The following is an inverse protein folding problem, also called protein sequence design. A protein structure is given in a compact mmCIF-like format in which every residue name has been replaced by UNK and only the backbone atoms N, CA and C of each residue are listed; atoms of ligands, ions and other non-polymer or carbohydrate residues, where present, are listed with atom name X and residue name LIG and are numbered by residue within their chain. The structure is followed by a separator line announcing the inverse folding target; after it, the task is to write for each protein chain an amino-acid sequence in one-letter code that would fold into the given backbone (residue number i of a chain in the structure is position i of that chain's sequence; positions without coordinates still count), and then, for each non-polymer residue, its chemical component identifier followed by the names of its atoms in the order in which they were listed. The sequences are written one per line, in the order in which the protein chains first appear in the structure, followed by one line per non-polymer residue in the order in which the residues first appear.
data_IF_886779134226
#
_entry.id   IF_886779134226
#
_cell.length_a   1.000
_cell.length_b   1.000
_cell.length_c   1.000
_cell.angle_alpha   90.00
_cell.angle_beta   90.00
_cell.angle_gamma   90.00
#
_symmetry.space_group_name_H-M   'P 1'
#
loop_
_entity.id
_entity.type
_entity.pdbx_description
1 polymer ?
#
# COMPACT_ATOMS: atom_id res chain seq x y z
N UNK A 1 -7.09 3.16 -9.48
CA UNK A 1 -7.80 2.08 -10.07
C UNK A 1 -9.14 2.01 -9.22
N UNK A 2 -10.03 1.04 -9.71
CA UNK A 2 -10.88 0.47 -8.85
C UNK A 2 -11.19 -1.29 -9.33
N UNK A 3 -11.50 -1.55 -7.95
CA UNK A 3 -11.80 -3.10 -7.82
C UNK A 3 -12.74 -3.50 -8.11
N UNK A 4 -13.38 -4.14 -9.09
CA UNK A 4 -14.85 -4.53 -9.45
C UNK A 4 -14.69 -6.30 -8.83
N UNK A 5 -15.72 -6.15 -7.97
CA UNK A 5 -15.99 -7.56 -7.06
C UNK A 5 -17.10 -8.18 -7.33
N UNK A 6 -17.56 -9.39 -8.32
CA UNK A 6 -18.74 -9.40 -8.51
C UNK A 6 -19.34 -10.56 -7.17
N UNK A 7 -20.54 -10.26 -6.79
CA UNK A 7 -21.12 -11.31 -6.08
C UNK A 7 -21.35 -12.54 -6.74
N UNK A 8 -21.76 -14.18 -6.20
CA UNK A 8 -22.14 -15.07 -6.78
C UNK A 8 -23.87 -14.74 -7.91
N UNK A 9 -24.38 -13.89 -7.10
CA UNK A 9 -25.42 -13.44 -8.26
C UNK A 9 -25.60 -12.65 -9.55
N UNK A 10 -23.90 -11.63 -9.31
CA UNK A 10 -23.63 -10.75 -10.46
C UNK A 10 -23.44 -11.41 -12.07
N UNK A 11 -24.24 -10.80 -13.01
CA UNK A 11 -24.18 -11.33 -14.03
C UNK A 11 -22.82 -10.62 -14.99
N UNK A 12 -22.25 -11.67 -15.91
CA UNK A 12 -20.96 -11.18 -16.71
C UNK A 12 -21.41 -9.33 -17.42
N UNK A 13 -22.25 -8.97 -18.00
CA UNK A 13 -23.04 -8.24 -18.65
C UNK A 13 -22.89 -6.94 -17.53
N UNK A 14 -23.44 -7.07 -15.92
CA UNK A 14 -23.05 -6.58 -14.83
C UNK A 14 -21.79 -5.54 -14.77
N UNK A 15 -20.89 -6.78 -14.83
CA UNK A 15 -19.49 -6.89 -14.46
C UNK A 15 -18.55 -5.64 -14.96
N UNK A 16 -19.18 -6.10 -16.95
CA UNK A 16 -18.56 -5.73 -18.05
C UNK A 16 -19.20 -3.90 -18.26
N UNK A 17 -20.54 -3.55 -17.63
CA UNK A 17 -20.99 -2.41 -17.48
C UNK A 17 -20.45 -1.25 -16.41
N UNK A 18 -20.00 -2.24 -15.34
CA UNK A 18 -19.58 -1.38 -14.28
C UNK A 18 -17.92 -1.37 -14.59
N UNK A 19 -17.15 -2.04 -15.02
CA UNK A 19 -15.91 -2.00 -15.85
C UNK A 19 -15.56 -0.68 -16.87
N UNK A 20 -17.19 -0.86 -17.73
CA UNK A 20 -16.81 0.31 -18.81
C UNK A 20 -17.22 2.00 -18.00
N UNK A 21 -17.67 1.44 -16.89
CA UNK A 21 -18.55 2.85 -16.41
C UNK A 21 -16.62 3.08 -15.78
N UNK A 22 -16.39 3.00 -15.29
CA UNK A 22 -14.29 2.90 -14.32
C UNK A 22 -13.97 3.21 -15.66
N UNK A 23 -14.18 2.89 -16.90
CA UNK A 23 -12.79 3.14 -17.72
C UNK A 23 -13.24 4.28 -18.16
N UNK A 24 -14.43 4.95 -18.40
CA UNK A 24 -15.47 6.26 -19.10
C UNK A 24 -15.28 7.50 -18.01
N UNK A 25 -15.04 6.87 -16.34
CA UNK A 25 -14.74 8.29 -15.57
C UNK A 25 -12.66 8.13 -15.68
N UNK A 26 -12.38 7.65 -15.94
CA UNK A 26 -10.46 8.18 -16.55
C UNK A 26 -10.06 7.07 -15.19
N UNK A 27 -10.84 5.40 -14.79
CA UNK A 27 -9.88 4.83 -14.25
C UNK A 27 -9.60 3.29 -14.72
N UNK A 28 -9.03 2.53 -13.95
CA UNK A 28 -8.29 1.40 -14.60
C UNK A 28 -9.14 0.43 -13.27
N UNK A 29 -10.30 -0.10 -14.14
CA UNK A 29 -11.15 -2.01 -13.74
C UNK A 29 -10.33 -3.04 -13.35
N UNK A 30 -10.28 -3.71 -11.78
CA UNK A 30 -9.15 -4.61 -11.99
C UNK A 30 -11.09 -5.60 -11.26
N UNK A 31 -11.01 -6.66 -11.56
CA UNK A 31 -11.79 -7.60 -11.62
C UNK A 31 -10.70 -8.45 -10.68
N UNK A 32 -11.58 -8.82 -9.71
CA UNK A 32 -11.20 -9.68 -8.32
C UNK A 32 -12.63 -10.67 -7.85
N UNK A 33 -12.24 -11.73 -7.03
CA UNK A 33 -13.10 -12.49 -6.20
C UNK A 33 -12.97 -11.36 -5.01
N UNK A 34 -13.97 -11.86 -3.89
CA UNK A 34 -14.09 -11.38 -2.97
C UNK A 34 -13.14 -11.91 -1.78
N UNK A 35 -12.59 -11.45 -1.25
CA UNK A 35 -11.74 -11.61 -0.02
C UNK A 35 -11.46 -10.04 0.92
N UNK A 36 -11.31 -11.06 2.12
CA UNK A 36 -11.62 -9.86 3.40
C UNK A 36 -10.41 -8.99 3.16
N UNK A 37 -10.62 -7.28 3.23
CA UNK A 37 -9.46 -6.28 3.02
C UNK A 37 -9.41 -6.18 1.32
N UNK A 38 -9.87 -7.01 0.33
CA UNK A 38 -9.74 -7.12 -1.21
C UNK A 38 -8.39 -7.26 -1.44
N UNK A 39 -7.99 -6.72 -2.60
CA UNK A 39 -6.59 -7.10 -2.90
C UNK A 39 -5.65 -6.23 -2.35
N UNK A 40 -5.89 -4.75 -3.16
CA UNK A 40 -5.20 -3.68 -2.79
C UNK A 40 -4.86 -3.71 -0.80
N UNK A 41 -5.92 -3.66 -0.24
CA UNK A 41 -5.58 -3.69 1.03
C UNK A 41 -4.74 -4.55 1.99
N UNK A 42 -4.95 -5.40 1.10
CA UNK A 42 -4.18 -6.97 1.64
C UNK A 42 -2.65 -6.91 1.04
N UNK A 43 -2.84 -6.17 0.02
CA UNK A 43 -1.12 -6.39 -0.31
C UNK A 43 -0.44 -4.86 0.69
N UNK A 44 -1.41 -3.79 1.03
CA UNK A 44 -0.70 -2.71 1.61
C UNK A 44 -0.33 -2.99 3.39
N UNK A 45 -1.44 -4.09 3.97
CA UNK A 45 -1.35 -4.19 5.33
C UNK A 45 0.09 -5.40 5.16
N UNK A 46 -0.04 -6.67 4.24
CA UNK A 46 1.69 -6.72 4.44
C UNK A 46 2.56 -6.15 4.53
N UNK A 47 2.32 -4.89 3.59
CA UNK A 47 3.60 -4.31 4.10
C UNK A 47 3.78 -3.49 5.04
N UNK A 48 2.51 -3.36 5.45
CA UNK A 48 2.72 -2.44 6.55
C UNK A 48 3.05 -2.96 7.76
N UNK A 49 2.78 -4.67 8.38
CA UNK A 49 2.71 -5.42 8.91
C UNK A 49 4.11 -5.55 9.25
N UNK A 50 5.34 -5.83 7.94
CA UNK A 50 6.51 -5.70 8.05
C UNK A 50 7.15 -4.56 8.26
N UNK A 51 6.98 -3.66 7.73
CA UNK A 51 7.41 -2.11 8.25
C UNK A 51 7.40 -2.00 9.97
N UNK A 52 6.28 -2.20 10.39
CA UNK A 52 5.56 -2.28 12.02
C UNK A 52 6.77 -2.78 12.66
N UNK A 53 7.10 -3.87 12.00
CA UNK A 53 8.16 -4.80 12.76
C UNK A 53 9.09 -4.50 12.88
N UNK A 54 9.89 -4.20 12.10
CA UNK A 54 11.04 -3.60 11.20
C UNK A 54 11.36 -2.67 12.70
N UNK A 55 10.67 -1.56 12.79
CA UNK A 55 10.37 -0.83 13.83
C UNK A 55 10.30 -1.03 15.12
N UNK A 56 9.43 -2.31 15.63
CA UNK A 56 9.04 -2.41 16.62
C UNK A 56 10.29 -2.75 17.13
N UNK A 57 11.04 -3.81 16.41
CA UNK A 57 12.28 -4.64 16.57
C UNK A 57 13.60 -3.22 16.74
N UNK A 58 13.07 -2.22 16.10
CA UNK A 58 14.33 -1.24 16.24
C UNK A 58 15.55 -1.40 15.20
N UNK A 59 15.09 -1.92 14.25
CA UNK A 59 16.00 -2.11 13.24
C UNK A 59 16.05 -0.90 12.14
N UNK A 60 14.92 -0.18 12.45
CA UNK A 60 15.13 1.15 11.38
C UNK A 60 13.89 2.25 12.10
N UNK A 61 14.06 3.65 12.44
CA UNK A 61 13.48 4.32 12.52
C UNK A 61 12.21 5.42 11.73
N UNK A 62 11.51 5.55 12.17
CA UNK A 62 10.42 5.50 11.22
C UNK A 62 10.36 6.14 9.65
N UNK A 63 11.04 7.41 10.12
CA UNK A 63 11.75 8.40 9.41
C UNK A 63 12.55 7.54 7.78
N UNK A 64 13.33 7.06 8.60
CA UNK A 64 14.54 6.09 7.41
C UNK A 64 13.65 4.99 6.37
N UNK A 65 12.68 4.40 7.35
CA UNK A 65 11.80 3.60 6.90
C UNK A 65 10.92 3.62 5.60
N UNK A 66 10.57 5.56 6.36
CA UNK A 66 9.65 5.80 4.75
C UNK A 66 10.29 6.31 3.63
N UNK A 67 12.26 6.98 3.82
CA UNK A 67 12.75 6.61 2.85
C UNK A 67 12.64 5.71 1.93
N UNK A 68 13.44 4.72 2.58
CA UNK A 68 13.18 3.18 1.80
C UNK A 68 11.98 3.06 1.40
N UNK A 69 11.00 2.71 1.84
CA UNK A 69 10.06 2.36 0.90
C UNK A 69 9.60 3.20 -0.06
N UNK A 70 9.54 4.71 0.22
CA UNK A 70 9.15 5.13 -0.90
C UNK A 70 10.44 5.31 -2.09
N UNK A 71 11.55 5.64 -2.21
CA UNK A 71 12.96 5.27 -2.95
C UNK A 71 13.20 4.09 -3.11
N UNK A 72 12.76 2.83 -2.47
CA UNK A 72 12.74 1.97 -2.98
C UNK A 72 11.76 0.74 -3.50
N UNK A 73 11.09 0.43 -2.85
CA UNK A 73 9.82 -0.31 -3.34
C UNK A 73 8.93 0.17 -4.12
N UNK A 74 8.23 1.64 -3.56
CA UNK A 74 7.83 2.23 -4.12
C UNK A 74 7.60 2.80 -5.21
N UNK A 75 9.51 3.32 -5.52
CA UNK A 75 9.57 4.16 -6.68
C UNK A 75 9.46 3.02 -7.83
N UNK A 76 9.77 1.55 -7.30
CA UNK A 76 9.89 0.45 -8.69
C UNK A 76 8.44 0.19 -9.07
N UNK A 77 7.58 0.11 -8.13
CA UNK A 77 6.11 -0.67 -8.19
C UNK A 77 5.30 0.56 -9.06
N UNK A 78 5.81 1.74 -8.95
CA UNK A 78 5.17 2.75 -9.96
C UNK A 78 5.05 2.67 -10.92
N UNK A 79 6.21 2.17 -11.29
CA UNK A 79 6.30 1.76 -13.25
C UNK A 79 6.51 0.26 -13.59
N UNK A 80 6.69 -0.32 -12.76
CA UNK A 80 6.24 -2.03 -13.02
C UNK A 80 5.48 -3.03 -11.85
N UNK A 81 4.52 -3.93 -12.46
CA UNK A 81 3.95 -4.37 -11.48
C UNK A 81 4.68 -5.33 -10.70
N UNK A 82 4.39 -5.92 -9.35
CA UNK A 82 4.99 -7.29 -8.50
C UNK A 82 5.35 -8.58 -10.02
N UNK A 83 4.70 -8.89 -10.68
CA UNK A 83 4.57 -10.14 -11.00
C UNK A 83 5.24 -9.88 -12.25
N UNK A 84 5.65 -8.51 -13.39
CA UNK A 84 6.48 -8.77 -13.52
C UNK A 84 7.99 -8.17 -13.56
N UNK A 85 7.72 -7.51 -12.34
CA UNK A 85 9.14 -7.33 -11.67
C UNK A 85 9.93 -8.44 -11.21
N UNK A 86 9.21 -9.54 -10.81
CA UNK A 86 9.64 -11.03 -10.79
C UNK A 86 10.22 -11.73 -11.99
N UNK A 87 9.22 -11.36 -13.25
CA UNK A 87 10.21 -11.79 -14.53
C UNK A 87 11.24 -11.13 -14.96
N UNK A 88 11.50 -10.25 -14.67
CA UNK A 88 12.79 -9.39 -15.26
C UNK A 88 13.63 -9.49 -13.84
N UNK A 89 13.66 -9.96 -12.77
CA UNK A 89 14.39 -10.19 -11.98
C UNK A 89 15.21 -12.05 -11.62
N UNK A 90 14.39 -12.50 -12.84
CA UNK A 90 14.38 -14.03 -12.69
C UNK A 90 13.92 -15.01 -11.74
N UNK A 91 13.09 -15.85 -11.69
CA UNK A 91 12.38 -16.50 -11.10
C UNK A 91 12.92 -17.51 -10.19
N UNK A 92 14.05 -17.80 -10.51
CA UNK A 92 15.53 -18.43 -9.71
C UNK A 92 15.87 -18.26 -8.74
N UNK A 93 16.06 -16.66 -9.07
CA UNK A 93 16.65 -15.80 -7.67
C UNK A 93 15.37 -14.94 -6.62
N UNK A 94 14.44 -15.28 -7.16
CA UNK A 94 13.07 -15.15 -6.35
C UNK A 94 12.95 -16.60 -5.78
N UNK A 95 13.42 -17.75 -5.87
CA UNK A 95 13.10 -18.55 -5.41
C UNK A 95 14.13 -19.05 -4.46
N UNK A 96 15.47 -18.89 -5.09
CA UNK A 96 16.69 -18.97 -4.08
C UNK A 96 16.82 -17.64 -2.45
N UNK A 97 16.22 -15.95 -2.88
CA UNK A 97 16.11 -15.50 -1.90
C UNK A 97 14.94 -15.95 -0.76
N UNK A 98 13.85 -16.45 -1.78
CA UNK A 98 12.52 -16.23 -0.59
C UNK A 98 12.62 -17.81 0.25
N UNK A 99 13.45 -18.94 -0.35
CA UNK A 99 13.51 -19.70 0.46
C UNK A 99 13.99 -19.51 1.83
N UNK A 100 14.86 -18.62 2.18
CA UNK A 100 15.38 -18.15 3.57
C UNK A 100 14.43 -16.51 3.87
N UNK A 101 14.50 -15.80 3.37
CA UNK A 101 13.76 -14.33 3.72
C UNK A 101 12.01 -14.92 3.87
N UNK A 102 11.74 -15.73 3.24
CA UNK A 102 10.32 -16.06 3.54
C UNK A 102 10.20 -16.30 5.24
N UNK A 103 11.18 -16.95 5.82
CA UNK A 103 11.08 -17.46 6.95
C UNK A 103 11.22 -16.48 8.13
N UNK A 104 11.90 -15.33 7.94
CA UNK A 104 12.15 -14.56 8.61
C UNK A 104 11.04 -12.69 8.34
N UNK A 105 10.48 -13.12 7.73
CA UNK A 105 9.40 -11.88 7.51
C UNK A 105 8.57 -12.41 8.79
N UNK A 106 7.62 -10.88 8.73
CA UNK A 106 6.70 -10.99 10.42
C UNK A 106 5.38 -11.71 9.63
N UNK A 107 5.23 -12.81 10.78
CA UNK A 107 3.63 -13.08 9.93
C UNK A 107 3.00 -13.14 11.64
N UNK A 108 3.08 -11.62 12.04
CA UNK A 108 2.04 -11.46 12.94
C UNK A 108 0.53 -11.44 12.58
N UNK A 109 -0.38 -11.81 13.16
CA UNK A 109 -1.72 -11.45 13.37
C UNK A 109 -2.31 -10.37 14.19
N UNK A 110 -1.01 -9.93 14.86
CA UNK A 110 -1.30 -8.96 15.97
C UNK A 110 -1.31 -7.48 15.29
N UNK A 111 -1.84 -6.22 16.04
CA UNK A 111 -1.40 -4.63 16.06
C UNK A 111 -0.16 -5.02 16.48
N UNK A 112 1.05 -3.92 15.80
CA UNK A 112 1.35 -3.74 16.19
C UNK A 112 2.08 -2.80 17.90
N UNK A 113 2.65 -3.20 18.94
CA UNK A 113 2.87 -2.84 20.69
C UNK A 113 2.66 -1.10 20.02
N UNK A 114 3.36 -0.45 19.56
CA UNK A 114 3.59 1.04 19.24
C UNK A 114 2.38 1.57 18.55
N UNK A 115 1.61 0.76 17.74
CA UNK A 115 0.53 1.45 17.82
C UNK A 115 -0.25 1.72 18.61
N UNK A 116 -0.18 0.43 19.27
CA UNK A 116 -1.46 0.25 20.52
C UNK A 116 -1.07 1.59 21.29
N UNK A 117 0.30 1.54 21.91
CA UNK A 117 0.87 2.62 22.79
C UNK A 117 0.18 4.21 22.55
N UNK A 118 0.55 4.24 20.86
CA UNK A 118 0.04 5.77 20.34
C UNK A 118 -1.64 6.24 20.62
N UNK A 119 -1.98 4.96 20.62
CA UNK A 119 -3.31 5.09 20.52
C UNK A 119 -3.96 5.06 21.95
N UNK A 120 -3.30 4.15 22.64
CA UNK A 120 -3.91 4.18 24.69
C UNK A 120 -3.42 5.79 24.54
N UNK A 121 -2.18 6.46 24.66
CA UNK A 121 -2.20 7.85 24.40
C UNK A 121 -2.77 8.86 23.97
N UNK A 122 -4.22 8.93 23.24
CA UNK A 122 -4.60 9.76 22.32
C UNK A 122 -3.93 10.18 20.93
N UNK A 123 -2.83 9.54 20.61
CA UNK A 123 -2.31 10.10 19.64
C UNK A 123 -2.70 9.27 18.25
N UNK A 124 -3.56 9.95 17.67
CA UNK A 124 -4.63 9.06 16.73
C UNK A 124 -3.93 9.68 15.30
N UNK A 125 -2.73 9.94 14.91
CA UNK A 125 -2.12 10.92 13.81
C UNK A 125 -2.40 12.12 13.59
N UNK A 126 -2.85 12.54 12.23
CA UNK A 126 -2.97 13.85 11.59
C UNK A 126 -4.40 14.42 12.18
N UNK A 127 -5.40 13.71 12.48
CA UNK A 127 -6.86 14.15 12.94
C UNK A 127 -6.72 14.82 14.85
N UNK A 128 -5.37 14.01 15.75
CA UNK A 128 -4.86 14.96 16.72
C UNK A 128 -3.39 15.62 16.78
N UNK A 129 -3.28 16.06 15.75
CA UNK A 129 -1.73 16.35 15.56
C UNK A 129 -0.85 15.65 15.92
N UNK A 130 -1.04 14.92 16.35
CA UNK A 130 0.33 13.20 16.75
C UNK A 130 -0.51 12.28 16.41
N UNK A 131 0.69 11.29 16.20
CA UNK A 131 0.67 9.86 15.54
C UNK A 131 2.29 9.56 15.94
N UNK A 132 2.68 8.46 15.11
CA UNK A 132 4.02 8.24 14.77
C UNK A 132 4.81 9.58 14.70
N UNK A 133 4.25 10.50 14.28
CA UNK A 133 4.76 11.88 14.00
C UNK A 133 3.59 12.99 14.50
N UNK A 134 4.82 14.31 14.81
CA UNK A 134 4.36 15.63 15.34
C UNK A 134 3.78 16.57 14.45
N UNK A 135 2.59 16.81 14.31
CA UNK A 135 1.52 17.63 13.48
C UNK A 135 1.27 19.30 13.59
N UNK A 136 1.84 20.27 13.14
CA UNK A 136 1.21 21.22 13.33
C UNK A 136 -0.61 21.80 12.24
N UNK A 137 -1.35 22.34 12.30
CA UNK A 137 -2.32 23.02 11.51
C UNK A 137 -1.77 22.69 10.22
N UNK A 138 -0.78 23.95 9.76
CA UNK A 138 -0.36 24.19 8.47
C UNK A 138 0.59 22.93 7.99
N UNK A 139 0.87 21.82 8.80
CA UNK A 139 2.29 21.39 8.23
C UNK A 139 0.59 20.63 7.30
N UNK A 140 -0.21 20.07 8.32
CA UNK A 140 -1.43 18.94 8.12
C UNK A 140 -1.65 19.48 6.28
N UNK A 141 -2.01 20.53 6.29
CA UNK A 141 -2.66 21.42 4.93
C UNK A 141 -1.68 21.41 3.96
N UNK A 142 -0.54 21.30 3.83
CA UNK A 142 0.51 21.44 3.30
C UNK A 142 0.58 19.91 2.83
N UNK A 143 1.13 19.26 3.79
CA UNK A 143 1.04 17.51 3.33
C UNK A 143 -0.45 17.06 2.16
N UNK A 144 -1.39 17.74 2.74
CA UNK A 144 -2.20 17.03 1.78
C UNK A 144 -2.28 17.35 0.57
N UNK A 145 -2.14 19.30 0.09
CA UNK A 145 -1.97 19.38 -0.84
C UNK A 145 -0.84 18.93 -1.72
N UNK A 146 0.43 18.73 -0.75
CA UNK A 146 1.80 18.32 -1.68
C UNK A 146 1.38 16.99 -2.01
N UNK A 147 0.47 16.08 -1.39
CA UNK A 147 0.38 14.27 -1.41
C UNK A 147 -1.16 14.59 -3.01
N UNK A 148 -1.80 15.18 -2.63
CA UNK A 148 -2.85 15.53 -4.26
C UNK A 148 -1.71 15.61 -5.68
N UNK A 149 -1.01 16.66 -5.37
CA UNK A 149 -0.22 17.31 -6.50
C UNK A 149 0.82 16.07 -6.94
N UNK A 150 1.49 15.38 -5.92
CA UNK A 150 2.25 14.24 -6.61
C UNK A 150 1.57 13.54 -6.91
N UNK A 151 0.33 13.26 -6.79
CA UNK A 151 -0.25 11.83 -7.11
C UNK A 151 -0.93 12.09 -8.41
N UNK A 152 -1.37 13.38 -8.80
CA UNK A 152 -1.50 13.57 -10.44
C UNK A 152 -0.11 13.52 -11.08
N UNK A 153 0.39 14.05 -10.76
CA UNK A 153 1.97 14.52 -11.32
C UNK A 153 2.30 12.59 -11.46
N UNK A 154 2.38 12.00 -10.76
CA UNK A 154 2.40 10.06 -11.20
C UNK A 154 1.84 9.71 -12.10
N UNK A 155 0.35 9.73 -11.95
CA UNK A 155 -0.38 9.37 -12.72
C UNK A 155 -0.19 9.75 -14.16
N UNK A 156 0.37 10.85 -14.56
CA UNK A 156 0.57 11.51 -16.12
C UNK A 156 1.57 10.95 -16.19
N UNK A 157 2.56 10.61 -15.69
CA UNK A 157 3.81 10.37 -15.78
C UNK A 157 3.67 8.16 -16.61
N UNK A 158 2.66 7.89 -15.97
CA UNK A 158 2.41 6.34 -16.01
C UNK A 158 1.24 6.32 -17.13
N UNK A 159 0.54 7.33 -17.64
CA UNK A 159 -0.50 7.69 -18.89
C UNK A 159 0.71 7.76 -19.88
N UNK A 160 1.81 8.48 -19.98
CA UNK A 160 2.71 8.76 -21.21
C UNK A 160 3.22 8.34 -21.58
#
# INVERSE_FOLDING_TARGET
MIEVIPGEQTSRETVDAASALVRRIGYHPVEEREVPGFVENRILYAILRECLDLVDRGIIDPEGLDLNVRWGIGYKLAVIGPMELLDMAGLDIYDAVGSYLNQDLSTSGEVSSTIRDLIGRGRLGMKTGGGIYDYTPEQIDRLRAARAGKLVAVRKALEA
#
